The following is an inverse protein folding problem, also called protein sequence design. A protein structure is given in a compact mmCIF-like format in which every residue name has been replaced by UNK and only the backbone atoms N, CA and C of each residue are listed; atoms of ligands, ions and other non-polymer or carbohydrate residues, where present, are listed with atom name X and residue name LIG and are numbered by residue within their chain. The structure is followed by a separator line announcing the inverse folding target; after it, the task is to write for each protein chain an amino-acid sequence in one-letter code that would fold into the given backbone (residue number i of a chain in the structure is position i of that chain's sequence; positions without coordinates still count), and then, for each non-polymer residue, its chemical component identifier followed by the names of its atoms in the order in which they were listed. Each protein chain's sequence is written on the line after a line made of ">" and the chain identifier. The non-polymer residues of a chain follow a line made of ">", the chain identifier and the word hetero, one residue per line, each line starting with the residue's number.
data_IF_345967208600
#
_entry.id   IF_345967208600
#
_cell.length_a   1.000
_cell.length_b   1.000
_cell.length_c   1.000
_cell.angle_alpha   90.00
_cell.angle_beta   90.00
_cell.angle_gamma   90.00
#
_symmetry.space_group_name_H-M   'P 1'
#
loop_
_entity.id
_entity.type
_entity.pdbx_description
1 polymer ?
#
# COMPACT_ATOMS: atom_id res chain seq x y z
N UNK A 1 13.84 -4.78 21.29
CA UNK A 1 12.88 -3.30 21.77
C UNK A 1 11.92 -2.66 21.13
N UNK A 2 11.01 -3.47 21.41
CA UNK A 2 9.82 -2.85 20.70
C UNK A 2 9.34 -1.44 21.54
N UNK A 3 10.32 -0.64 21.16
CA UNK A 3 9.51 0.96 21.38
C UNK A 3 8.09 1.00 20.40
N UNK A 4 7.79 2.06 21.79
CA UNK A 4 6.28 2.27 21.41
C UNK A 4 5.89 2.45 19.51
N UNK A 5 5.49 1.75 18.67
CA UNK A 5 5.23 1.88 17.55
C UNK A 5 4.21 2.80 16.96
N UNK A 6 3.32 2.95 17.75
CA UNK A 6 2.79 3.83 17.47
C UNK A 6 2.80 5.68 18.07
N UNK A 7 4.22 5.63 19.12
CA UNK A 7 4.66 6.82 19.17
C UNK A 7 4.83 7.98 18.48
N UNK A 8 4.71 7.72 17.20
CA UNK A 8 4.87 8.43 15.79
C UNK A 8 3.37 9.44 15.50
N UNK A 9 2.73 8.48 15.70
CA UNK A 9 0.99 9.03 15.88
C UNK A 9 0.85 9.63 17.12
N UNK A 10 1.36 9.10 18.16
CA UNK A 10 1.02 10.07 19.22
C UNK A 10 1.68 11.69 19.31
N UNK A 11 3.12 11.57 18.69
CA UNK A 11 4.04 12.84 18.43
C UNK A 11 2.78 13.92 17.01
N UNK A 12 2.19 13.24 16.12
CA UNK A 12 1.89 13.94 14.94
C UNK A 12 0.42 14.33 15.72
N UNK A 13 -0.11 13.97 16.45
CA UNK A 13 -1.93 14.39 17.19
C UNK A 13 -1.33 16.23 17.67
N UNK A 14 0.08 16.51 18.01
CA UNK A 14 0.68 17.54 18.22
C UNK A 14 0.65 18.38 17.87
N UNK A 15 0.77 18.11 16.11
CA UNK A 15 1.08 18.90 14.83
C UNK A 15 -0.43 19.10 13.89
N UNK A 16 -1.71 17.97 14.72
CA UNK A 16 -2.85 18.34 13.72
C UNK A 16 -3.31 19.62 14.41
N UNK A 17 -4.87 20.63 13.79
CA UNK A 17 -5.04 21.73 14.26
C UNK A 17 -5.86 21.70 15.42
N UNK A 18 -5.98 22.84 16.53
CA UNK A 18 -6.37 22.58 17.72
C UNK A 18 -7.34 22.18 17.97
N UNK A 19 -8.25 21.42 17.24
CA UNK A 19 -9.64 20.64 17.46
C UNK A 19 -9.27 19.27 17.51
N UNK A 20 -8.28 18.91 16.94
CA UNK A 20 -7.52 17.33 17.01
C UNK A 20 -7.24 17.45 18.58
N UNK A 21 -7.57 16.33 19.30
CA UNK A 21 -7.20 16.02 20.98
C UNK A 21 -7.38 14.20 20.93
N UNK A 22 -6.37 13.45 21.58
CA UNK A 22 -6.28 12.54 21.96
C UNK A 22 -7.68 12.30 23.00
N UNK A 23 -8.44 11.07 22.16
CA UNK A 23 -10.04 9.99 22.92
C UNK A 23 -9.35 9.90 23.79
N UNK A 24 -10.10 9.31 24.72
CA UNK A 24 -10.07 8.01 25.89
C UNK A 24 -11.28 6.95 25.45
N UNK A 25 -11.71 6.84 24.33
CA UNK A 25 -12.52 5.83 23.33
C UNK A 25 -12.33 5.93 22.06
N UNK A 26 -13.11 4.90 21.56
CA UNK A 26 -12.96 4.85 19.89
C UNK A 26 -14.74 5.31 19.30
N UNK A 27 -15.69 5.96 20.21
CA UNK A 27 -16.85 6.74 19.51
C UNK A 27 -16.43 7.58 19.29
N UNK A 28 -16.70 8.19 18.20
CA UNK A 28 -16.81 9.75 17.44
C UNK A 28 -14.96 9.80 16.59
N UNK A 29 -14.18 8.95 17.21
CA UNK A 29 -12.32 9.19 17.34
C UNK A 29 -12.10 8.56 15.80
N UNK A 30 -10.77 8.94 15.83
CA UNK A 30 -10.14 8.04 14.73
C UNK A 30 -9.26 7.20 15.73
N UNK A 31 -9.54 6.23 15.03
CA UNK A 31 -8.68 4.84 15.66
C UNK A 31 -7.63 4.20 15.03
N UNK A 32 -6.13 4.44 15.58
CA UNK A 32 -4.97 3.60 14.85
C UNK A 32 -4.56 2.38 15.22
N UNK A 33 -4.37 1.38 14.32
CA UNK A 33 -4.30 0.03 14.44
C UNK A 33 -2.81 -0.10 14.19
N UNK A 34 -1.91 -0.53 15.05
CA UNK A 34 -0.56 -0.80 15.13
C UNK A 34 -0.91 -2.65 14.14
N UNK A 35 -1.12 -2.45 12.70
CA UNK A 35 -1.01 -4.04 12.29
C UNK A 35 0.12 -4.73 11.59
N UNK A 36 1.49 -4.60 12.56
CA UNK A 36 2.84 -5.28 11.76
C UNK A 36 2.83 -6.77 12.99
N UNK A 37 2.15 -6.61 14.22
CA UNK A 37 2.16 -7.51 15.01
C UNK A 37 0.70 -8.02 15.32
N UNK A 38 0.44 -9.43 14.97
CA UNK A 38 -0.14 -10.32 15.17
C UNK A 38 -1.55 -10.41 13.90
N UNK A 39 -2.16 -10.81 13.51
CA UNK A 39 -3.03 -11.04 12.46
C UNK A 39 -4.12 -11.13 13.15
N UNK A 40 -4.67 -10.45 14.61
CA UNK A 40 -5.71 -10.27 14.84
C UNK A 40 -6.44 -8.20 14.85
N UNK A 41 -5.59 -7.81 13.45
CA UNK A 41 -5.75 -6.64 13.24
C UNK A 41 -7.07 -6.55 12.04
N UNK A 42 -7.58 -7.13 11.80
CA UNK A 42 -9.09 -7.39 11.12
C UNK A 42 -10.53 -7.28 12.04
N UNK A 43 -10.20 -8.35 12.94
CA UNK A 43 -11.06 -8.30 14.33
C UNK A 43 -10.84 -6.74 15.12
N UNK A 44 -9.34 -6.03 15.47
CA UNK A 44 -9.68 -5.04 15.81
C UNK A 44 -10.44 -3.69 15.14
N UNK A 45 -10.42 -3.41 14.03
CA UNK A 45 -11.35 -2.93 12.93
C UNK A 45 -12.47 -3.31 13.16
N UNK A 46 -12.71 -4.25 13.01
CA UNK A 46 -14.35 -4.37 13.39
C UNK A 46 -14.82 -4.00 14.71
N UNK A 47 -14.05 -4.44 15.43
CA UNK A 47 -14.12 -3.49 17.55
C UNK A 47 -14.01 -2.07 17.05
N UNK A 48 -13.61 -1.33 16.69
CA UNK A 48 -13.42 -0.27 16.51
C UNK A 48 -14.48 0.37 16.26
N UNK A 49 -14.80 0.25 14.85
CA UNK A 49 -16.02 0.50 14.11
C UNK A 49 -17.39 -0.02 14.71
N UNK A 50 -17.33 -0.90 14.90
CA UNK A 50 -18.93 -1.67 16.22
C UNK A 50 -19.19 -0.32 17.42
N UNK A 51 -17.36 0.09 17.82
CA UNK A 51 -17.76 0.91 19.21
C UNK A 51 -17.87 2.46 18.89
N UNK A 52 -18.12 2.64 17.49
CA UNK A 52 -18.61 3.99 16.71
C UNK A 52 -17.46 4.64 16.81
N UNK A 53 -16.09 4.32 15.79
CA UNK A 53 -14.97 5.15 15.66
C UNK A 53 -15.53 5.64 14.35
N UNK A 54 -15.21 6.93 14.32
CA UNK A 54 -15.58 7.81 13.18
C UNK A 54 -14.78 7.61 11.69
N UNK A 55 -13.83 7.04 12.00
CA UNK A 55 -12.59 6.15 10.86
C UNK A 55 -11.78 5.68 11.64
N UNK A 56 -10.48 5.00 10.83
CA UNK A 56 -9.72 3.78 11.47
C UNK A 56 -8.74 4.13 10.06
N UNK A 57 -7.27 4.01 10.89
CA UNK A 57 -6.26 3.85 10.09
C UNK A 57 -5.69 2.38 10.43
N UNK A 58 -4.85 1.90 9.81
CA UNK A 58 -4.65 0.69 9.47
C UNK A 58 -2.88 0.57 9.55
N UNK A 59 -2.36 0.29 10.36
CA UNK A 59 -0.67 0.84 10.31
C UNK A 59 0.28 -0.63 10.04
N UNK A 60 0.53 -0.66 8.45
CA UNK A 60 1.65 -1.76 8.22
C UNK A 60 0.84 -3.20 8.40
N UNK A 61 -0.38 -3.07 7.45
CA UNK A 61 -1.24 -4.09 7.90
C UNK A 61 -0.60 -5.92 7.29
N UNK A 62 -0.14 -6.95 8.02
CA UNK A 62 0.63 -7.98 7.70
C UNK A 62 -0.56 -8.87 7.07
N UNK A 63 -0.50 -10.50 6.69
CA UNK A 63 -1.23 -10.96 6.28
C UNK A 63 -2.21 -11.27 7.46
N UNK A 64 -3.60 -11.61 7.70
CA UNK A 64 -4.18 -11.79 9.12
C UNK A 64 -3.47 -13.38 9.25
N UNK A 65 -3.83 -13.66 10.16
CA UNK A 65 -3.18 -15.29 10.75
C UNK A 65 -4.26 -16.27 10.68
N UNK A 66 -5.68 -16.01 9.82
CA UNK A 66 -7.16 -16.45 9.59
C UNK A 66 -7.62 -15.98 8.45
N UNK A 67 -7.38 -17.15 7.25
CA UNK A 67 -8.65 -17.25 5.97
C UNK A 67 -9.86 -16.19 5.62
N UNK A 68 -10.54 -15.51 7.28
CA UNK A 68 -11.56 -14.95 7.34
C UNK A 68 -11.63 -14.02 6.52
N UNK A 69 -12.15 -13.64 5.04
CA UNK A 69 -12.65 -12.86 4.43
C UNK A 69 -13.67 -11.70 4.55
N UNK A 70 -13.18 -11.25 5.69
CA UNK A 70 -14.17 -10.34 6.81
C UNK A 70 -14.60 -9.31 5.96
N UNK A 71 -16.08 -8.98 5.24
CA UNK A 71 -16.99 -7.33 4.65
C UNK A 71 -16.78 -7.01 5.86
N UNK A 72 -16.40 -6.14 5.70
CA UNK A 72 -16.71 -4.86 6.80
C UNK A 72 -18.14 -4.82 6.45
N UNK A 73 -19.15 -4.07 7.13
CA UNK A 73 -20.07 -3.36 6.99
C UNK A 73 -20.29 -2.35 5.86
N UNK A 74 -20.86 -2.98 4.85
CA UNK A 74 -21.38 -1.35 3.76
C UNK A 74 -21.59 -0.20 4.29
N UNK A 75 -21.30 0.96 4.18
CA UNK A 75 -21.47 2.12 4.77
C UNK A 75 -21.11 2.60 6.26
N UNK A 76 -19.84 1.71 6.72
CA UNK A 76 -18.97 2.21 7.57
C UNK A 76 -18.28 3.28 7.75
N UNK A 77 -17.77 3.87 8.73
CA UNK A 77 -16.65 4.66 9.16
C UNK A 77 -15.52 4.38 8.03
N UNK A 78 -14.65 5.09 6.93
CA UNK A 78 -13.64 4.84 6.57
C UNK A 78 -12.42 3.85 7.40
N UNK A 79 -11.67 3.33 6.26
CA UNK A 79 -10.57 2.41 6.70
C UNK A 79 -9.44 2.57 5.86
N UNK A 80 -8.65 3.70 6.32
CA UNK A 80 -7.67 3.67 5.96
C UNK A 80 -6.41 2.94 6.21
N UNK A 81 -5.60 2.70 4.82
CA UNK A 81 -4.33 1.54 5.00
C UNK A 81 -3.08 2.67 5.00
N UNK A 82 -2.37 2.52 5.71
CA UNK A 82 -0.91 3.59 6.44
C UNK A 82 -0.05 2.08 5.76
N UNK A 83 0.94 2.29 4.56
CA UNK A 83 1.54 1.60 3.80
C UNK A 83 2.85 2.37 3.15
N UNK A 84 3.99 1.83 3.91
CA UNK A 84 5.57 2.89 3.88
C UNK A 84 5.82 2.86 2.15
N UNK A 85 5.28 1.45 1.83
CA UNK A 85 5.88 1.15 0.71
C UNK A 85 4.90 2.25 -1.16
N UNK A 86 4.18 2.30 -0.44
CA UNK A 86 2.49 2.80 -0.99
C UNK A 86 2.36 4.34 -0.35
N UNK A 87 3.08 5.52 -0.41
CA UNK A 87 2.48 6.89 -0.11
C UNK A 87 1.72 7.06 -0.67
N UNK A 88 0.18 7.41 -0.32
CA UNK A 88 -1.22 7.94 -0.87
C UNK A 88 -0.79 8.90 -1.68
N UNK A 89 -0.39 10.22 -1.44
CA UNK A 89 0.31 11.40 -2.45
C UNK A 89 0.98 11.12 -3.70
N UNK A 90 1.80 10.12 -3.11
CA UNK A 90 2.50 9.62 -4.85
C UNK A 90 1.53 8.56 -5.60
N UNK A 91 0.32 7.95 -4.87
CA UNK A 91 -0.65 6.74 -5.55
C UNK A 91 -1.69 8.08 -6.32
N UNK A 92 -2.21 8.93 -5.60
CA UNK A 92 -3.03 10.08 -6.11
C UNK A 92 -2.51 10.49 -7.77
N UNK A 93 -1.01 11.36 -7.14
CA UNK A 93 -0.56 11.82 -8.66
C UNK A 93 -0.14 10.73 -9.40
N UNK A 94 -0.20 9.58 -8.96
CA UNK A 94 -0.11 8.30 -10.12
C UNK A 94 -1.08 8.22 -10.75
N UNK A 95 -2.43 7.47 -9.98
CA UNK A 95 -3.81 7.70 -10.31
C UNK A 95 -4.10 9.29 -11.48
N UNK A 96 -3.40 10.40 -10.91
CA UNK A 96 -4.00 11.67 -11.96
C UNK A 96 -3.00 11.20 -13.26
N UNK A 97 -2.09 10.66 -13.63
CA UNK A 97 -1.12 10.22 -14.38
C UNK A 97 -1.41 8.73 -15.64
N UNK A 98 -2.55 7.91 -14.72
CA UNK A 98 -3.01 6.89 -15.75
C UNK A 98 -4.03 7.20 -15.85
N UNK A 99 -5.35 7.93 -15.09
CA UNK A 99 -6.72 8.60 -15.23
C UNK A 99 -6.54 8.52 -16.93
N UNK A 100 -5.97 9.41 -17.74
CA UNK A 100 -6.58 10.13 -19.09
C UNK A 100 -6.62 9.26 -19.73
N UNK A 101 -7.38 9.12 -20.90
CA UNK A 101 -7.54 8.10 -22.07
C UNK A 101 -6.39 8.21 -22.87
N UNK A 102 -5.48 7.25 -23.53
CA UNK A 102 -4.50 6.95 -24.10
C UNK A 102 -3.27 6.86 -23.19
N UNK A 103 -3.58 7.31 -21.88
CA UNK A 103 -2.14 7.10 -21.04
C UNK A 103 -2.54 5.52 -20.48
N UNK A 104 -2.60 4.77 -21.14
CA UNK A 104 -3.08 3.28 -20.15
C UNK A 104 -1.33 2.88 -20.30
N UNK A 105 -0.92 1.74 -19.59
CA UNK A 105 0.37 1.28 -19.38
C UNK A 105 -0.33 -0.07 -20.68
N UNK A 106 1.05 -0.75 -21.06
CA UNK A 106 1.32 -1.48 -22.11
C UNK A 106 1.87 -2.34 -21.62
N UNK A 107 2.73 -1.94 -20.36
CA UNK A 107 3.79 -3.01 -19.71
C UNK A 107 4.01 -2.85 -17.86
N UNK A 108 3.60 -3.27 -17.28
CA UNK A 108 4.42 -3.10 -15.65
C UNK A 108 5.46 -4.09 -15.27
N UNK A 109 6.55 -3.08 -14.90
CA UNK A 109 7.11 -3.68 -14.71
C UNK A 109 7.99 -3.40 -12.67
N UNK A 110 8.44 -4.49 -12.16
CA UNK A 110 8.07 -4.62 -10.96
C UNK A 110 9.98 -5.24 -10.35
N UNK A 111 10.79 -3.96 -9.91
CA UNK A 111 12.22 -4.48 -8.98
C UNK A 111 11.46 -4.08 -7.41
N UNK A 112 11.58 -5.10 -6.38
CA UNK A 112 11.66 -5.41 -5.25
C UNK A 112 12.72 -5.85 -4.28
N UNK A 113 13.50 -5.29 -3.29
CA UNK A 113 14.09 -5.87 -2.33
C UNK A 113 13.69 -6.20 -1.29
N UNK A 114 14.06 -7.03 -0.42
CA UNK A 114 13.53 -7.04 1.17
C UNK A 114 12.66 -8.07 1.90
N UNK A 115 12.63 -8.16 2.84
CA UNK A 115 11.85 -9.55 3.62
C UNK A 115 10.46 -9.16 2.79
N UNK A 116 10.22 -10.44 2.92
CA UNK A 116 8.39 -10.11 2.93
C UNK A 116 7.80 -9.31 4.08
N UNK A 117 8.01 -9.81 5.31
CA UNK A 117 7.37 -9.05 6.59
C UNK A 117 7.95 -7.62 6.41
N UNK A 118 8.78 -6.79 5.75
CA UNK A 118 8.34 -5.61 5.00
C UNK A 118 7.44 -4.95 4.67
N UNK A 119 6.52 -5.71 4.11
CA UNK A 119 5.94 -5.05 3.63
C UNK A 119 5.77 -4.85 1.98
N UNK A 120 7.05 -4.61 1.49
CA UNK A 120 7.46 -4.31 0.12
C UNK A 120 6.20 -5.00 -1.01
N UNK A 121 6.63 -6.17 -0.74
CA UNK A 121 6.06 -6.97 -1.44
C UNK A 121 4.27 -6.89 -2.05
N UNK A 122 3.63 -6.77 -0.78
CA UNK A 122 2.63 -6.14 -1.09
C UNK A 122 2.14 -4.91 -1.06
N UNK A 123 3.27 -3.94 -0.80
CA UNK A 123 3.03 -2.77 -1.31
C UNK A 123 3.74 -2.34 -3.16
N UNK A 124 4.67 -3.58 -3.32
CA UNK A 124 4.59 -3.41 -5.14
C UNK A 124 3.36 -4.30 -6.19
N UNK A 125 2.60 -4.55 -5.30
CA UNK A 125 1.24 -5.33 -5.86
C UNK A 125 0.33 -4.11 -6.20
N UNK A 126 0.38 -3.10 -5.05
CA UNK A 126 -0.51 -2.00 -5.11
C UNK A 126 -0.01 -1.24 -5.78
N UNK A 127 0.98 -0.53 -6.15
CA UNK A 127 1.48 -0.08 -6.85
C UNK A 127 1.43 -0.65 -8.37
N UNK A 128 1.40 -1.77 -8.36
CA UNK A 128 1.67 -2.48 -9.91
C UNK A 128 -0.33 -2.07 -10.55
N UNK A 129 -1.20 -2.80 -9.41
CA UNK A 129 -2.67 -2.05 -9.62
C UNK A 129 -2.69 -0.50 -10.19
N UNK A 130 -2.29 0.15 -9.05
CA UNK A 130 -2.15 1.73 -9.31
C UNK A 130 -2.07 2.43 -10.89
N UNK A 131 -0.72 2.02 -11.34
CA UNK A 131 -0.55 1.93 -12.92
C UNK A 131 -1.14 1.09 -13.53
N UNK A 132 -1.70 -0.21 -13.20
CA UNK A 132 -2.36 -0.69 -14.72
C UNK A 132 -3.55 -0.06 -14.32
N UNK A 133 -4.53 1.09 -13.46
CA UNK A 133 -5.56 1.52 -14.10
C UNK A 133 -6.69 0.94 -13.07
N UNK A 134 -6.03 0.15 -12.01
CA UNK A 134 -6.97 -0.16 -11.24
C UNK A 134 -7.23 -1.82 -11.12
N UNK A 135 -8.07 -2.62 -10.77
CA UNK A 135 -9.20 -3.80 -11.13
C UNK A 135 -8.50 -5.01 -10.52
N UNK A 136 -8.69 -6.30 -10.30
CA UNK A 136 -8.11 -7.48 -9.48
C UNK A 136 -6.81 -7.33 -10.74
N UNK A 137 -5.74 -8.19 -9.90
CA UNK A 137 -4.39 -8.80 -10.17
C UNK A 137 -4.56 -10.50 -9.70
N UNK A 138 -4.35 -10.82 -11.46
CA UNK A 138 -3.91 -12.93 -11.69
C UNK A 138 -2.67 -13.00 -11.26
N UNK A 139 -2.07 -14.10 -10.82
CA UNK A 139 -1.09 -14.75 -10.87
C UNK A 139 -0.88 -15.50 -12.17
N UNK A 140 -0.18 -15.19 -13.00
CA UNK A 140 0.16 -16.19 -14.23
C UNK A 140 0.85 -17.14 -14.11
N UNK A 141 1.99 -16.71 -14.17
CA UNK A 141 3.25 -17.82 -13.56
C UNK A 141 4.46 -17.49 -12.58
N UNK A 142 4.66 -18.26 -11.78
CA UNK A 142 5.76 -17.90 -10.73
C UNK A 142 6.69 -18.86 -11.44
N UNK A 143 8.13 -18.16 -11.57
CA UNK A 143 9.50 -18.94 -11.83
C UNK A 143 10.43 -18.78 -10.83
N UNK A 144 10.88 -19.48 -9.98
CA UNK A 144 11.91 -19.28 -9.13
C UNK A 144 13.48 -19.12 -9.76
N UNK A 145 14.15 -18.31 -10.05
CA UNK A 145 15.23 -18.46 -10.65
C UNK A 145 16.59 -19.04 -9.89
N UNK A 146 15.86 -20.69 -10.09
CA UNK A 146 16.90 -21.89 -10.02
C UNK A 146 16.90 -21.97 -8.42
N UNK A 147 17.21 -23.40 -8.15
CA UNK A 147 17.12 -23.97 -6.52
C UNK A 147 18.14 -23.10 -6.34
N UNK A 148 18.65 -22.29 -5.86
CA UNK A 148 19.42 -21.08 -5.17
C UNK A 148 19.05 -20.02 -5.29
N UNK A 149 18.94 -19.68 -6.45
CA UNK A 149 18.74 -17.82 -6.56
C UNK A 149 18.32 -16.65 -5.52
N UNK A 150 18.82 -16.27 -5.22
CA UNK A 150 18.15 -15.04 -4.38
C UNK A 150 16.95 -14.07 -4.53
N UNK A 151 16.28 -14.54 -5.99
CA UNK A 151 15.49 -13.28 -6.58
C UNK A 151 14.35 -14.37 -6.85
N UNK A 152 13.16 -13.86 -6.89
CA UNK A 152 11.66 -14.86 -7.64
C UNK A 152 11.09 -13.55 -8.77
N UNK A 153 11.24 -14.50 -9.90
CA UNK A 153 10.51 -14.30 -10.98
C UNK A 153 8.97 -14.68 -11.41
N UNK A 154 8.25 -13.27 -11.34
CA UNK A 154 6.76 -13.86 -11.73
C UNK A 154 5.69 -12.90 -13.06
N UNK A 155 5.09 -13.76 -13.78
CA UNK A 155 4.29 -13.16 -14.53
C UNK A 155 3.20 -12.98 -13.71
N UNK A 156 2.68 -11.62 -13.58
CA UNK A 156 1.63 -11.25 -13.49
C UNK A 156 0.43 -10.41 -14.59
N UNK A 157 -0.58 -10.89 -14.14
CA UNK A 157 -1.99 -10.01 -15.77
C UNK A 157 -2.83 -9.00 -14.77
N UNK A 158 -2.98 -7.76 -14.86
CA UNK A 158 -4.34 -7.05 -15.01
C UNK A 158 -5.20 -7.31 -15.02
N UNK A 159 -6.78 -6.75 -14.49
CA UNK A 159 -8.00 -7.15 -15.15
C UNK A 159 -7.84 -6.96 -16.41
N UNK A 160 -7.10 -5.94 -17.11
CA UNK A 160 -7.41 -5.28 -18.48
C UNK A 160 -6.38 -5.24 -18.97
N UNK A 161 -5.49 -7.00 -18.84
CA UNK A 161 -5.00 -7.76 -19.37
C UNK A 161 -3.51 -7.19 -19.74
N UNK A 162 -3.24 -6.57 -18.68
CA UNK A 162 -1.73 -5.88 -19.01
C UNK A 162 -0.75 -6.74 -18.49
N UNK A 163 0.02 -7.14 -18.54
CA UNK A 163 1.63 -7.58 -18.41
C UNK A 163 1.79 -7.00 -17.28
N UNK A 164 2.73 -7.72 -16.29
CA UNK A 164 3.43 -7.30 -15.28
C UNK A 164 4.76 -8.40 -15.29
N UNK A 165 5.91 -7.94 -15.35
CA UNK A 165 7.29 -8.61 -15.06
C UNK A 165 7.11 -8.09 -13.72
N UNK A 166 7.33 -9.35 -12.87
CA UNK A 166 7.64 -8.77 -11.14
C UNK A 166 9.58 -9.47 -10.82
N UNK A 167 9.95 -8.94 -10.52
CA UNK A 167 11.54 -9.29 -10.06
C UNK A 167 11.30 -8.70 -8.29
N UNK A 168 11.80 -10.05 -7.53
CA UNK A 168 11.53 -9.87 -6.22
C UNK A 168 12.69 -10.39 -5.56
N UNK A 169 13.85 -9.69 -4.79
CA UNK A 169 14.92 -10.52 -3.65
C UNK A 169 14.48 -10.41 -2.51
N UNK A 170 14.33 -11.61 -1.93
CA UNK A 170 13.53 -11.64 -0.72
C UNK A 170 14.96 -11.33 0.78
N UNK A 171 16.05 -11.78 -0.10
CA UNK A 171 17.11 -11.38 0.49
C UNK A 171 17.59 -10.40 0.89
N UNK A 172 17.44 -9.53 0.16
CA UNK A 172 18.26 -8.11 0.14
C UNK A 172 17.87 -7.37 1.50
N UNK A 173 18.99 -6.51 1.66
CA UNK A 173 19.14 -6.12 3.16
C UNK A 173 17.70 -5.17 3.20
N UNK A 174 18.59 -3.78 2.91
CA UNK A 174 17.39 -2.36 3.27
C UNK A 174 15.94 -2.87 2.30
N UNK A 175 14.96 -2.51 2.74
CA UNK A 175 13.79 -2.47 1.90
C UNK A 175 13.79 -1.67 1.13
N UNK A 176 13.59 -2.00 -0.52
CA UNK A 176 13.28 -0.58 -1.57
C UNK A 176 12.29 -1.24 -2.75
N UNK A 177 11.74 -0.52 -3.41
CA UNK A 177 11.37 -0.65 -4.53
C UNK A 177 11.40 -0.01 -5.83
N UNK A 178 11.33 -0.62 -6.73
CA UNK A 178 11.42 0.65 -8.23
C UNK A 178 9.87 -0.19 -9.24
N UNK A 179 8.68 0.64 -9.64
CA UNK A 179 7.89 0.10 -10.30
C UNK A 179 7.86 1.20 -11.35
N UNK A 180 7.57 0.12 -12.41
CA UNK A 180 7.40 1.49 -14.29
C UNK A 180 6.52 0.92 -14.66
N UNK A 181 5.23 1.85 -15.37
CA UNK A 181 4.28 1.61 -16.34
C UNK A 181 5.21 2.35 -17.16
N UNK A 182 4.66 1.40 -18.84
CA UNK A 182 5.61 1.70 -20.09
C UNK A 182 4.26 1.85 -20.70
N UNK A 183 4.47 2.94 -21.27
CA UNK A 183 2.78 3.11 -22.15
C UNK A 183 3.04 4.33 -23.31
N UNK A 184 2.29 5.51 -23.32
CA UNK A 184 2.20 6.58 -23.92
C UNK A 184 2.58 7.53 -22.75
N UNK A 185 2.77 7.28 -21.64
CA UNK A 185 3.54 8.12 -20.87
C UNK A 185 3.89 7.05 -20.07
N UNK A 186 5.67 6.92 -19.97
CA UNK A 186 6.46 6.26 -18.78
C UNK A 186 6.41 7.23 -17.81
N UNK A 187 5.67 6.12 -16.24
CA UNK A 187 5.62 6.09 -15.26
C UNK A 187 6.49 5.64 -14.26
N UNK A 188 6.95 6.13 -13.64
CA UNK A 188 8.44 5.32 -12.37
C UNK A 188 8.53 5.84 -11.18
N UNK A 189 7.64 4.86 -10.54
CA UNK A 189 7.93 5.33 -8.94
C UNK A 189 9.51 4.09 -8.37
N UNK A 190 9.92 5.35 -7.59
CA UNK A 190 11.20 4.76 -6.86
C UNK A 190 10.89 4.86 -5.40
N UNK A 191 11.11 3.70 -4.80
CA UNK A 191 11.26 4.15 -2.97
C UNK A 191 12.52 3.67 -2.49
N UNK A 192 13.18 3.77 -1.64
CA UNK A 192 14.79 3.20 -1.27
C UNK A 192 14.34 4.39 0.50
N UNK A 193 13.75 3.45 1.54
CA UNK A 193 14.03 3.78 2.48
C UNK A 193 15.23 3.93 3.24
N UNK A 194 16.69 3.44 2.50
CA UNK A 194 17.58 3.99 3.33
C UNK A 194 18.15 4.09 2.39
N UNK A 195 18.10 5.15 1.49
CA UNK A 195 18.38 6.00 0.44
C UNK A 195 17.49 7.44 0.97
N UNK A 196 16.59 7.51 1.77
CA UNK A 196 15.62 8.27 1.95
C UNK A 196 14.91 9.24 0.73
N UNK A 197 14.40 7.82 -0.03
CA UNK A 197 14.54 8.28 -1.63
C UNK A 197 12.74 7.63 -1.65
N UNK A 198 11.21 8.78 -1.91
CA UNK A 198 10.53 8.41 -2.63
C UNK A 198 9.93 9.25 -3.23
N UNK A 199 10.03 8.89 -4.64
CA UNK A 199 9.53 9.54 -6.20
C UNK A 199 8.92 8.94 -6.93
N UNK A 200 8.08 9.93 -7.47
CA UNK A 200 7.29 9.25 -8.83
C UNK A 200 7.65 10.39 -9.84
N UNK A 201 8.41 9.58 -11.04
CA UNK A 201 8.85 10.34 -12.26
C UNK A 201 8.09 9.84 -13.58
N UNK A 202 7.37 10.90 -14.27
CA UNK A 202 6.56 10.86 -15.44
C UNK A 202 7.36 11.49 -16.60
N UNK A 203 7.33 10.95 -17.87
CA UNK A 203 8.15 11.13 -18.84
C UNK A 203 7.37 10.63 -20.51
N UNK A 204 7.05 12.10 -20.95
CA UNK A 204 6.11 11.92 -22.06
C UNK A 204 6.55 12.70 -23.26
N UNK A 205 5.73 13.00 -24.52
CA UNK A 205 6.17 13.79 -25.04
C UNK A 205 6.38 15.30 -24.71
N UNK A 206 5.68 15.96 -23.96
CA UNK A 206 5.16 17.35 -23.74
C UNK A 206 6.93 17.13 -22.71
N UNK A 207 7.61 16.11 -21.79
CA UNK A 207 8.59 16.20 -21.21
C UNK A 207 9.05 15.54 -19.98
N UNK A 208 9.38 15.56 -18.76
CA UNK A 208 9.98 14.66 -17.46
C UNK A 208 8.84 15.78 -16.21
N UNK A 209 8.59 15.03 -15.62
CA UNK A 209 7.79 15.53 -14.60
C UNK A 209 8.56 14.75 -13.25
N UNK A 210 8.63 15.35 -11.99
CA UNK A 210 8.86 14.55 -10.92
C UNK A 210 8.33 15.09 -9.74
N UNK A 211 7.27 13.86 -9.04
CA UNK A 211 6.77 14.31 -7.90
C UNK A 211 7.67 13.44 -6.63
N UNK A 212 7.95 14.65 -5.95
CA UNK A 212 8.17 13.85 -4.39
C UNK A 212 7.19 13.64 -3.05
N UNK A 213 7.18 12.72 -2.05
CA UNK A 213 6.49 12.79 -0.77
C UNK A 213 6.53 13.88 -0.46
N UNK A 214 5.22 14.77 0.10
CA UNK A 214 4.95 15.92 0.71
C UNK A 214 5.78 15.97 2.14
N UNK A 215 6.26 17.02 1.93
CA UNK A 215 7.01 17.77 3.77
C UNK A 215 5.98 17.24 4.45
N UNK A 216 5.32 16.43 4.71
CA UNK A 216 4.81 15.76 5.86
C UNK A 216 4.97 14.89 6.69
N UNK A 217 5.00 14.86 7.84
CA UNK A 217 5.64 13.36 8.17
C UNK A 217 4.24 12.58 7.71
N UNK A 218 4.75 11.32 8.04
CA UNK A 218 3.71 9.87 7.62
C UNK A 218 2.55 9.83 8.28
N UNK A 219 2.99 10.09 9.55
CA UNK A 219 1.93 9.31 10.84
C UNK A 219 0.75 10.94 10.89
N UNK A 220 1.33 12.17 10.65
CA UNK A 220 0.43 12.97 10.93
C UNK A 220 -0.48 13.49 9.97
N UNK A 221 0.01 13.29 8.35
CA UNK A 221 -0.50 13.02 7.11
C UNK A 221 -2.02 11.56 7.60
N UNK A 222 -1.72 10.53 7.61
CA UNK A 222 -2.79 9.39 7.86
C UNK A 222 -3.55 10.28 8.94
N UNK A 223 -3.81 10.61 9.77
CA UNK A 223 -4.45 10.91 10.61
C UNK A 223 -5.10 12.34 10.20
N UNK A 224 -4.26 13.18 9.57
CA UNK A 224 -5.38 14.45 8.34
C UNK A 224 -6.17 14.11 7.63
N UNK A 225 -5.40 12.71 6.86
CA UNK A 225 -6.82 12.35 5.74
C UNK A 225 -7.78 11.31 6.87
N UNK A 226 -7.79 10.95 8.00
CA UNK A 226 -8.70 9.93 8.40
C UNK A 226 -9.47 10.94 9.29
N UNK A 227 -9.29 12.35 9.55
CA UNK A 227 -10.18 13.24 9.78
C UNK A 227 -11.71 13.95 8.84
N UNK A 228 -10.38 13.95 7.43
CA UNK A 228 -11.13 14.39 5.98
C UNK A 228 -12.11 13.75 5.59
N UNK A 229 -11.75 11.91 5.50
CA UNK A 229 -12.45 10.88 5.26
C UNK A 229 -13.73 10.92 5.36
N UNK A 230 -14.45 11.44 6.59
CA UNK A 230 -16.15 10.92 6.56
C UNK A 230 -16.59 12.41 5.90
N UNK A 231 -16.10 13.04 4.98
CA UNK A 231 -16.60 14.41 4.75
C UNK A 231 -16.61 14.29 3.40
N UNK A 232 -15.76 13.56 2.40
CA UNK A 232 -15.93 12.89 1.04
C UNK A 232 -17.32 11.99 0.76
N UNK A 233 -17.51 12.18 -0.21
CA UNK A 233 -18.66 11.24 -0.78
C UNK A 233 -18.29 10.28 -1.06
N UNK A 234 -16.98 10.45 -1.98
CA UNK A 234 -16.69 9.09 -2.50
C UNK A 234 -14.69 8.52 -1.66
N UNK A 235 -14.89 7.30 -0.91
CA UNK A 235 -14.34 6.99 -0.58
C UNK A 235 -13.21 5.76 -1.03
N UNK A 236 -12.41 6.20 -1.56
CA UNK A 236 -11.32 4.54 -2.25
C UNK A 236 -11.94 3.35 -1.04
N UNK A 237 -12.42 2.07 -1.98
CA UNK A 237 -12.05 1.09 -0.64
C UNK A 237 -10.71 0.73 -0.80
N UNK A 238 -9.89 1.21 0.12
CA UNK A 238 -8.56 0.73 -0.11
C UNK A 238 -8.52 -0.93 0.94
N UNK A 239 -9.20 -1.10 1.91
CA UNK A 239 -9.12 -2.21 2.68
C UNK A 239 -9.12 -3.00 1.77
N UNK A 240 -10.42 -3.55 0.69
CA UNK A 240 -10.31 -4.62 -0.17
C UNK A 240 -9.07 -4.64 -1.14
N UNK A 241 -8.39 -3.43 -1.56
CA UNK A 241 -7.46 -3.54 -2.16
C UNK A 241 -6.04 -4.39 -0.89
N UNK A 242 -6.19 -3.88 -0.13
CA UNK A 242 -4.98 -4.48 1.11
C UNK A 242 -5.65 -5.68 0.83
N UNK A 243 -6.54 -6.30 1.22
CA UNK A 243 -6.62 -7.65 1.22
C UNK A 243 -6.38 -8.24 0.49
N UNK A 244 -7.00 -7.61 -1.20
CA UNK A 244 -6.24 -9.18 -2.25
C UNK A 244 -5.23 -8.49 -2.51
N UNK A 245 -4.16 -7.25 -2.09
CA UNK A 245 -2.61 -7.46 -2.39
C UNK A 245 -2.02 -8.48 -1.27
N UNK A 246 -2.57 -8.44 0.08
CA UNK A 246 -2.02 -9.78 1.29
C UNK A 246 -2.15 -10.78 0.98
N UNK A 247 -3.39 -11.39 -0.07
CA UNK A 247 -3.82 -12.70 -0.39
C UNK A 247 -2.69 -13.06 -1.48
N UNK A 248 -2.61 -11.89 -2.11
CA UNK A 248 -1.52 -12.30 -3.09
C UNK A 248 -0.26 -12.99 -3.00
N UNK A 249 0.46 -11.43 -2.08
CA UNK A 249 1.83 -11.72 -1.69
C UNK A 249 1.73 -13.08 -1.18
N UNK A 250 0.98 -13.19 -0.05
CA UNK A 250 0.85 -14.63 0.73
C UNK A 250 0.99 -16.45 -0.29
N UNK A 251 0.34 -15.79 -1.61
CA UNK A 251 0.15 -17.16 -2.38
C UNK A 251 1.52 -16.94 -3.28
N UNK A 252 2.51 -15.85 -3.66
CA UNK A 252 3.61 -15.70 -4.03
C UNK A 252 4.61 -16.29 -3.11
N UNK A 253 4.68 -16.36 -1.61
CA UNK A 253 5.55 -16.42 -0.77
C UNK A 253 5.48 -18.37 -0.28
N UNK A 254 4.08 -18.53 -0.31
CA UNK A 254 4.07 -20.13 -0.37
C UNK A 254 4.71 -20.60 -1.91
N UNK A 255 4.06 -19.92 -2.67
CA UNK A 255 4.78 -20.93 -4.16
C UNK A 255 6.48 -20.65 -4.25
N UNK A 256 7.16 -19.61 -3.62
CA UNK A 256 8.53 -19.48 -3.42
C UNK A 256 9.03 -20.45 -2.07
N UNK A 257 8.13 -21.12 -1.17
CA UNK A 257 8.62 -22.05 -0.52
C UNK A 257 8.25 -23.55 -0.81
N UNK A 258 7.55 -23.60 -1.95
CA UNK A 258 7.19 -25.30 -2.53
C UNK A 258 8.46 -25.66 -3.55
N UNK A 259 9.18 -25.42 -3.91
CA UNK A 259 10.30 -25.01 -4.88
C UNK A 259 11.32 -25.41 -4.54
#
# INVERSE_FOLDING_TARGET
>A
MDGDRLASYRVAVAELPLSAQLASSATGAVVVIDARSSGGWLSAVEAALADGARGVVVDEAVVPDVGRRVRLPAGGAPVLTARRFLPRDLVEAARALVAPPGAEAVLVTVEAGGPSLSGVLRDALGWVRVLAGGGELGLGSAHPENDGGPTVSLLLESHDGIPVLFSWAPAAGVPWLRVSALGAVEVEVAIDSGAGVARLTSRSAEGERVVREAFEGRARRELRWALEAPRASDWPDELSCLLEDLELSGEIERGCSSA
#
